data_IF_606670104263
#
_entry.id   IF_606670104263
#
_cell.length_a   1.000
_cell.length_b   1.000
_cell.length_c   1.000
_cell.angle_alpha   90.00
_cell.angle_beta   90.00
_cell.angle_gamma   90.00
#
_symmetry.space_group_name_H-M   'P 1'
#
loop_
_entity.id
_entity.type
_entity.pdbx_description
1 polymer ?
#
# COMPACT_ATOMS: atom_id res chain seq x y z
N UNK A 1 -17.99 -11.46 -23.10
CA UNK A 1 -17.32 -10.07 -22.66
C UNK A 1 -18.56 -9.12 -22.94
N UNK A 2 -19.35 -9.15 -23.07
CA UNK A 2 -20.63 -7.92 -23.49
C UNK A 2 -21.22 -7.36 -21.95
N UNK A 3 -21.34 -7.91 -20.71
CA UNK A 3 -22.47 -7.28 -19.97
C UNK A 3 -21.97 -6.59 -18.94
N UNK A 4 -20.59 -6.74 -18.59
CA UNK A 4 -19.94 -6.42 -17.35
C UNK A 4 -19.79 -4.46 -17.84
N UNK A 5 -20.09 -4.53 -19.15
CA UNK A 5 -19.72 -2.97 -19.94
C UNK A 5 -21.05 -1.77 -19.30
N UNK A 6 -22.55 -2.23 -19.38
CA UNK A 6 -23.84 -2.28 -19.28
C UNK A 6 -23.45 -1.34 -17.70
N UNK A 7 -23.49 -1.91 -16.96
CA UNK A 7 -23.05 -1.31 -15.41
C UNK A 7 -22.61 -0.08 -14.79
N UNK A 8 -21.48 0.29 -15.01
CA UNK A 8 -21.00 1.24 -14.83
C UNK A 8 -21.33 2.21 -15.48
N UNK A 9 -22.02 2.42 -17.00
CA UNK A 9 -22.83 3.70 -17.75
C UNK A 9 -23.72 3.93 -17.47
N UNK A 10 -24.34 3.70 -16.77
CA UNK A 10 -25.50 4.21 -16.06
C UNK A 10 -25.79 4.85 -14.56
N UNK A 11 -24.54 4.47 -13.91
CA UNK A 11 -24.51 5.13 -12.83
C UNK A 11 -23.76 6.51 -12.68
N UNK A 12 -24.02 7.82 -13.49
CA UNK A 12 -23.87 8.96 -13.34
C UNK A 12 -23.69 9.65 -11.74
N UNK A 13 -24.61 9.79 -11.34
CA UNK A 13 -25.10 10.00 -9.86
C UNK A 13 -24.45 8.91 -8.47
N UNK A 14 -23.62 8.21 -9.04
CA UNK A 14 -22.93 7.44 -7.65
C UNK A 14 -21.99 8.28 -6.65
N UNK A 15 -22.71 9.04 -5.78
CA UNK A 15 -21.57 9.34 -4.70
C UNK A 15 -20.49 8.58 -3.78
N UNK A 16 -21.31 7.37 -3.68
CA UNK A 16 -20.83 6.58 -2.42
C UNK A 16 -21.06 4.94 -2.88
N UNK A 17 -19.94 4.53 -3.60
CA UNK A 17 -19.63 2.90 -3.15
C UNK A 17 -19.06 2.07 -2.16
N UNK A 18 -19.60 1.50 -1.64
CA UNK A 18 -18.97 0.69 -0.58
C UNK A 18 -19.29 -0.95 -0.95
N UNK A 19 -18.32 -0.87 -0.83
CA UNK A 19 -18.23 -3.08 -1.25
C UNK A 19 -18.18 -3.42 0.21
N UNK A 20 -19.27 -3.98 0.70
CA UNK A 20 -19.06 -4.51 1.76
C UNK A 20 -18.77 -6.44 1.59
N UNK A 21 -18.21 -6.39 2.78
CA UNK A 21 -17.56 -7.84 2.71
C UNK A 21 -18.48 -9.37 2.99
N UNK A 22 -18.51 -9.83 1.54
CA UNK A 22 -19.45 -11.13 1.28
C UNK A 22 -18.86 -12.27 1.98
N UNK A 23 -19.16 -12.48 3.19
CA UNK A 23 -18.75 -13.64 4.16
C UNK A 23 -18.75 -14.61 3.25
N UNK A 24 -19.20 -15.01 2.33
CA UNK A 24 -19.36 -16.79 1.55
C UNK A 24 -17.80 -16.50 0.49
N UNK A 25 -17.19 -15.43 0.34
CA UNK A 25 -15.85 -15.11 -0.37
C UNK A 25 -14.66 -15.45 0.48
N UNK A 26 -14.41 -16.61 0.91
CA UNK A 26 -13.43 -16.81 1.84
C UNK A 26 -12.66 -17.51 1.46
N UNK A 27 -12.44 -17.22 -0.33
CA UNK A 27 -11.61 -18.26 -1.32
C UNK A 27 -10.40 -17.88 -1.92
N UNK A 28 -10.02 -16.88 -1.36
CA UNK A 28 -8.29 -16.40 -1.57
C UNK A 28 -7.25 -18.19 -1.56
N UNK A 29 -7.91 -19.24 -0.97
CA UNK A 29 -7.46 -20.78 -1.16
C UNK A 29 -7.39 -21.30 -2.40
N UNK A 30 -8.46 -20.66 -3.33
CA UNK A 30 -8.88 -21.68 -4.53
C UNK A 30 -8.02 -20.78 -5.75
N UNK A 31 -7.11 -19.68 -5.62
CA UNK A 31 -6.51 -19.01 -6.75
C UNK A 31 -7.04 -18.64 -7.65
N UNK A 32 -8.83 -18.43 -7.93
CA UNK A 32 -9.28 -17.60 -8.56
C UNK A 32 -9.56 -16.35 -8.64
N UNK A 33 -8.33 -15.91 -8.80
CA UNK A 33 -8.16 -14.25 -9.29
C UNK A 33 -9.76 -13.75 -10.61
N UNK A 34 -10.62 -13.06 -9.39
CA UNK A 34 -11.70 -12.64 -9.95
C UNK A 34 -10.96 -11.93 -11.86
N UNK A 35 -11.18 -12.46 -12.77
CA UNK A 35 -10.84 -12.05 -14.51
C UNK A 35 -10.64 -10.69 -14.62
N UNK A 36 -11.20 -9.77 -14.10
CA UNK A 36 -11.45 -8.49 -14.39
C UNK A 36 -11.48 -7.78 -12.78
N UNK A 37 -10.82 -6.82 -11.98
CA UNK A 37 -11.78 -5.73 -11.62
C UNK A 37 -12.77 -4.99 -12.06
N UNK A 38 -13.53 -5.17 -12.00
CA UNK A 38 -14.97 -4.41 -12.78
C UNK A 38 -14.93 -2.86 -11.65
N UNK A 39 -14.22 -3.04 -10.17
CA UNK A 39 -14.24 -1.80 -9.32
C UNK A 39 -13.38 -0.44 -9.92
N UNK A 40 -12.31 -0.91 -10.42
CA UNK A 40 -12.01 0.62 -10.88
C UNK A 40 -12.97 1.31 -12.41
N UNK A 41 -13.61 0.41 -12.60
CA UNK A 41 -14.07 1.11 -13.85
C UNK A 41 -15.24 1.92 -13.36
N UNK A 42 -15.53 2.14 -11.95
CA UNK A 42 -16.34 3.11 -10.65
C UNK A 42 -15.19 4.35 -11.00
N UNK A 43 -14.32 4.17 -10.52
CA UNK A 43 -13.05 5.26 -10.76
C UNK A 43 -12.70 5.89 -11.90
N UNK A 44 -13.14 5.32 -13.13
CA UNK A 44 -13.26 5.54 -14.70
C UNK A 44 -14.58 6.28 -15.09
N UNK A 45 -15.39 5.78 -14.41
CA UNK A 45 -16.85 6.20 -15.56
C UNK A 45 -17.51 7.07 -14.53
N UNK A 46 -17.53 7.26 -13.27
CA UNK A 46 -18.81 7.83 -12.36
C UNK A 46 -17.67 9.55 -11.75
N UNK A 47 -17.79 10.70 -12.15
CA UNK A 47 -17.52 11.56 -12.05
C UNK A 47 -18.14 12.13 -10.49
N UNK A 48 -19.36 11.53 -10.30
CA UNK A 48 -20.04 12.27 -9.01
C UNK A 48 -19.05 11.53 -7.59
N UNK A 49 -18.47 10.45 -7.97
CA UNK A 49 -17.91 9.79 -6.75
C UNK A 49 -17.70 10.02 -5.70
N UNK A 50 -17.57 10.37 -4.58
CA UNK A 50 -16.91 11.25 -3.73
C UNK A 50 -16.79 10.06 -2.09
N UNK A 51 -17.22 9.21 -2.09
CA UNK A 51 -16.45 7.27 -1.13
C UNK A 51 -16.56 6.62 -1.96
N UNK A 52 -15.18 5.79 -2.41
CA UNK A 52 -15.34 4.40 -2.76
C UNK A 52 -14.38 3.66 -1.69
N UNK A 53 -15.11 2.85 -1.08
CA UNK A 53 -14.59 1.97 0.20
C UNK A 53 -14.64 0.40 -0.58
N UNK A 54 -13.28 0.00 -1.00
CA UNK A 54 -13.61 -1.49 -1.49
C UNK A 54 -12.17 -2.14 -1.49
N UNK A 55 -11.82 -2.04 0.08
CA UNK A 55 -10.48 -2.53 1.25
C UNK A 55 -10.64 -3.66 0.88
N UNK A 56 -11.22 -4.36 0.61
CA UNK A 56 -10.75 -5.88 0.32
C UNK A 56 -9.93 -5.80 -0.57
N UNK A 57 -10.72 -5.22 -2.01
CA UNK A 57 -10.32 -5.38 -3.29
C UNK A 57 -9.05 -4.97 -3.68
N UNK A 58 -8.37 -4.94 -4.82
CA UNK A 58 -7.39 -4.65 -5.28
C UNK A 58 -7.82 -3.96 -6.74
N UNK A 59 -6.92 -2.67 -7.03
CA UNK A 59 -6.40 -2.41 -8.31
C UNK A 59 -5.28 -2.02 -8.72
N UNK A 60 -4.93 -2.68 -9.93
CA UNK A 60 -3.57 -2.81 -10.49
C UNK A 60 -2.77 -1.48 -10.92
N UNK A 61 -1.72 -1.47 -10.50
CA UNK A 61 -0.70 -0.15 -10.38
C UNK A 61 -1.49 0.12 -12.39
N UNK A 62 -0.78 -0.78 -13.13
CA UNK A 62 -0.88 -0.83 -14.63
C UNK A 62 -2.31 -0.21 -15.27
N UNK A 63 -3.30 -0.62 -14.38
CA UNK A 63 -4.70 -0.03 -14.74
C UNK A 63 -5.15 1.53 -14.59
N UNK A 64 -4.66 1.47 -13.45
CA UNK A 64 -4.53 2.94 -12.70
C UNK A 64 -3.71 4.00 -13.17
N UNK A 65 -2.59 3.83 -13.96
CA UNK A 65 -1.72 4.29 -14.64
C UNK A 65 -2.21 4.50 -16.28
N UNK A 66 -2.55 3.19 -16.72
CA UNK A 66 -3.39 3.39 -18.56
C UNK A 66 -4.83 4.25 -18.19
N UNK A 67 -5.64 4.26 -17.35
CA UNK A 67 -6.63 4.58 -17.12
C UNK A 67 -7.08 5.43 -16.06
N UNK A 68 -6.76 7.00 -16.83
CA UNK A 68 -6.91 7.99 -16.06
C UNK A 68 -8.53 8.50 -15.11
N UNK A 69 -8.58 8.39 -13.63
CA UNK A 69 -9.65 8.68 -13.12
C UNK A 69 -10.38 9.81 -13.74
N UNK A 70 -11.86 9.93 -13.16
CA UNK A 70 -12.61 10.85 -13.79
C UNK A 70 -12.66 12.18 -13.01
N UNK A 71 -11.76 12.69 -12.38
CA UNK A 71 -11.88 14.01 -11.58
C UNK A 71 -12.86 14.10 -10.81
N UNK A 72 -12.87 13.18 -10.11
CA UNK A 72 -13.75 12.38 -9.10
C UNK A 72 -14.61 13.47 -7.95
N UNK A 73 -13.73 14.03 -7.69
CA UNK A 73 -13.99 14.97 -6.15
C UNK A 73 -14.15 13.62 -5.32
N UNK A 74 -13.34 12.81 -4.91
CA UNK A 74 -12.95 11.65 -4.13
C UNK A 74 -12.52 12.52 -2.94
N UNK A 75 -13.53 12.15 -1.54
CA UNK A 75 -13.28 12.56 -0.43
C UNK A 75 -12.55 11.27 0.48
N UNK A 76 -13.16 10.01 -0.03
CA UNK A 76 -12.38 8.90 1.15
C UNK A 76 -12.01 7.56 -0.60
N UNK A 77 -11.11 6.93 -0.10
CA UNK A 77 -10.79 6.33 -1.22
C UNK A 77 -9.58 4.79 -0.18
N UNK A 78 -10.67 3.80 -0.35
CA UNK A 78 -10.17 2.88 0.68
C UNK A 78 -10.15 1.35 -0.40
N UNK A 79 -8.90 1.06 -0.57
CA UNK A 79 -8.42 -0.28 -1.82
C UNK A 79 -7.35 -0.96 -1.96
N UNK A 80 -7.11 -1.57 -2.26
CA UNK A 80 -5.35 -2.11 -1.82
C UNK A 80 -4.99 -1.57 -3.75
N UNK A 81 -3.51 -1.48 -3.47
CA UNK A 81 -2.65 -1.62 -5.07
C UNK A 81 -1.87 -2.54 -5.54
N UNK A 82 -1.74 -2.92 -5.99
CA UNK A 82 -1.11 -4.14 -6.33
C UNK A 82 -0.77 -4.57 -7.85
N UNK A 83 0.50 -5.25 -8.31
CA UNK A 83 1.24 -5.46 -9.30
C UNK A 83 2.29 -4.34 -9.98
N UNK A 84 2.45 -3.77 -8.52
CA UNK A 84 4.04 -2.75 -8.67
C UNK A 84 5.12 -3.71 -8.92
N UNK A 85 6.16 -3.63 -9.78
CA UNK A 85 7.26 -4.40 -10.13
C UNK A 85 8.35 -3.94 -9.19
N UNK A 86 8.65 -4.85 -8.51
CA UNK A 86 9.32 -5.09 -7.18
C UNK A 86 10.59 -5.93 -7.93
N UNK A 87 11.79 -5.71 -7.22
CA UNK A 87 12.77 -6.78 -6.88
C UNK A 87 12.40 -8.04 -6.26
N UNK A 88 12.99 -9.01 -6.46
CA UNK A 88 13.24 -10.17 -5.38
C UNK A 88 14.33 -9.68 -4.38
N UNK A 89 14.41 -10.61 -3.62
CA UNK A 89 15.88 -10.35 -2.39
C UNK A 89 16.80 -10.59 -3.24
N UNK A 90 17.23 -11.55 -4.34
CA UNK A 90 18.08 -11.70 -4.79
C UNK A 90 18.67 -10.61 -5.81
N UNK A 91 17.44 -9.62 -6.58
CA UNK A 91 17.49 -9.13 -7.29
C UNK A 91 18.25 -7.89 -7.16
N UNK A 92 17.24 -7.99 -5.96
CA UNK A 92 18.12 -6.33 -4.91
C UNK A 92 19.43 -6.61 -4.15
N UNK A 93 19.65 -7.40 -3.95
CA UNK A 93 21.20 -7.97 -3.56
C UNK A 93 21.95 -7.43 -5.34
N UNK A 94 21.85 -8.07 -6.28
CA UNK A 94 22.05 -7.29 -7.42
C UNK A 94 22.19 -6.00 -7.87
N UNK A 95 21.29 -5.31 -7.52
CA UNK A 95 21.27 -4.00 -7.59
C UNK A 95 21.82 -3.53 -6.52
N UNK A 96 22.11 -3.66 -5.41
CA UNK A 96 22.74 -2.97 -4.43
C UNK A 96 24.24 -3.28 -4.57
N UNK A 97 24.68 -4.57 -5.13
CA UNK A 97 26.29 -4.63 -5.63
C UNK A 97 26.98 -3.71 -6.55
N UNK A 98 25.90 -3.74 -7.50
CA UNK A 98 25.95 -2.98 -8.99
C UNK A 98 25.95 -0.95 -8.48
N UNK A 99 25.25 -0.84 -7.79
CA UNK A 99 24.86 0.37 -6.91
C UNK A 99 26.08 1.00 -6.41
N UNK A 100 26.67 -0.01 -5.28
CA UNK A 100 27.65 0.20 -4.71
C UNK A 100 29.25 0.36 -5.44
N UNK A 101 29.22 -0.95 -6.33
CA UNK A 101 30.50 -0.65 -7.51
C UNK A 101 30.75 0.45 -8.15
N UNK A 102 29.32 1.03 -8.62
CA UNK A 102 29.17 1.99 -9.72
C UNK A 102 28.72 3.07 -8.78
N UNK A 103 29.23 4.27 -8.49
CA UNK A 103 28.42 5.73 -7.68
C UNK A 103 28.02 6.02 -8.72
N UNK A 104 29.03 6.26 -9.94
CA UNK A 104 28.56 7.46 -11.04
C UNK A 104 26.81 6.79 -11.41
N UNK A 105 26.79 6.16 -11.28
CA UNK A 105 25.29 5.14 -11.81
C UNK A 105 23.89 5.91 -11.58
N UNK A 106 24.12 6.18 -10.12
CA UNK A 106 23.00 7.39 -9.63
C UNK A 106 23.29 8.90 -9.84
N UNK A 107 24.44 9.54 -10.15
CA UNK A 107 24.47 10.49 -10.31
C UNK A 107 24.23 10.87 -11.84
N UNK A 108 24.80 10.05 -12.44
CA UNK A 108 25.19 10.45 -14.29
C UNK A 108 23.88 9.83 -14.87
N UNK A 109 23.91 8.77 -14.23
CA UNK A 109 22.92 7.46 -14.83
C UNK A 109 23.68 6.73 -16.17
N UNK A 110 24.95 6.70 -16.00
CA UNK A 110 25.90 5.99 -17.34
C UNK A 110 25.76 4.52 -16.41
N UNK A 111 25.24 3.37 -17.58
CA UNK A 111 25.69 2.44 -17.02
C UNK A 111 26.88 2.18 -17.61
N UNK A 112 27.94 1.04 -16.95
CA UNK A 112 29.02 0.23 -17.40
C UNK A 112 28.37 -1.00 -18.50
N UNK A 113 29.33 -1.53 -18.56
CA UNK A 113 29.56 -2.90 -19.53
C UNK A 113 28.90 -3.87 -18.40
N UNK A 114 27.97 -4.23 -17.98
CA UNK A 114 26.75 -4.76 -17.30
C UNK A 114 26.62 -5.79 -17.65
N UNK A 115 26.69 -7.45 -16.85
CA UNK A 115 26.11 -8.26 -17.30
C UNK A 115 24.80 -8.19 -18.09
N UNK A 116 23.68 -9.20 -18.37
CA UNK A 116 22.48 -9.43 -18.95
C UNK A 116 21.66 -9.32 -17.75
N UNK A 117 21.99 -10.00 -16.86
CA UNK A 117 21.51 -10.01 -15.61
C UNK A 117 21.40 -8.96 -14.50
N UNK A 118 22.71 -8.14 -14.55
CA UNK A 118 22.58 -6.85 -14.34
C UNK A 118 22.04 -5.62 -14.46
N UNK A 119 21.73 -5.96 -16.24
CA UNK A 119 21.25 -4.77 -16.58
C UNK A 119 19.35 -4.87 -16.44
N UNK A 120 19.13 -6.62 -16.83
CA UNK A 120 17.85 -6.64 -16.49
C UNK A 120 16.76 -6.17 -15.33
N UNK A 121 17.88 -6.65 -14.16
CA UNK A 121 17.80 -6.17 -12.47
C UNK A 121 17.78 -4.42 -12.83
N UNK A 122 18.53 -3.79 -13.32
CA UNK A 122 18.10 -2.18 -13.81
C UNK A 122 17.14 -2.15 -13.92
N UNK A 123 16.68 -2.66 -15.14
CA UNK A 123 15.67 -2.27 -15.79
C UNK A 123 14.33 -2.40 -15.30
N UNK A 124 14.25 -3.72 -14.45
CA UNK A 124 13.11 -3.88 -13.24
C UNK A 124 12.89 -2.84 -12.40
N UNK A 125 13.93 -2.68 -11.92
CA UNK A 125 14.05 -1.57 -10.93
C UNK A 125 13.45 0.17 -11.30
N UNK A 126 14.19 0.38 -12.50
CA UNK A 126 13.56 1.41 -12.94
C UNK A 126 12.24 1.56 -13.63
N UNK A 127 11.34 0.56 -13.98
CA UNK A 127 9.70 0.11 -14.67
C UNK A 127 9.15 0.70 -13.28
N UNK A 128 9.89 -0.45 -12.09
CA UNK A 128 9.24 -0.61 -10.54
C UNK A 128 8.79 0.71 -9.77
N UNK A 129 10.18 1.81 -10.45
CA UNK A 129 10.08 3.60 -9.46
C UNK A 129 9.26 3.71 -10.59
N UNK A 130 8.79 4.11 -12.23
CA UNK A 130 8.22 4.98 -13.24
C UNK A 130 6.79 5.00 -12.90
N UNK A 131 6.68 3.43 -12.15
CA UNK A 131 5.36 2.77 -12.51
C UNK A 131 5.19 3.26 -10.65
N UNK A 132 5.68 3.46 -10.00
CA UNK A 132 5.12 3.79 -8.65
C UNK A 132 4.57 5.60 -8.48
N UNK A 133 5.57 6.07 -9.44
CA UNK A 133 5.59 7.34 -9.45
C UNK A 133 4.66 8.18 -9.73
N UNK A 134 4.20 7.06 -10.95
CA UNK A 134 3.06 7.59 -11.97
C UNK A 134 1.60 7.27 -11.50
N UNK A 135 1.79 6.21 -10.49
CA UNK A 135 0.79 5.89 -9.09
C UNK A 135 0.59 7.08 -8.25
N UNK A 136 1.36 7.42 -8.22
CA UNK A 136 1.72 8.50 -7.08
C UNK A 136 1.08 10.26 -7.58
N UNK A 137 1.48 10.19 -8.95
CA UNK A 137 0.66 11.04 -9.47
C UNK A 137 -1.13 11.20 -9.61
N UNK A 138 -0.98 9.98 -9.83
CA UNK A 138 -2.84 10.08 -9.80
C UNK A 138 -3.09 10.29 -8.78
N UNK A 139 -2.77 9.58 -7.48
CA UNK A 139 -3.55 9.44 -5.94
C UNK A 139 -2.94 11.22 -5.49
N UNK A 140 -1.82 12.10 -5.90
CA UNK A 140 -1.38 13.39 -5.32
C UNK A 140 -2.24 14.30 -6.29
N UNK A 141 -3.49 14.02 -7.39
CA UNK A 141 -4.34 14.84 -7.73
C UNK A 141 -5.38 14.78 -7.44
N UNK A 142 -5.65 14.34 -6.17
CA UNK A 142 -6.73 14.09 -5.81
C UNK A 142 -7.14 15.08 -4.38
N UNK A 143 -6.96 16.00 -4.87
CA UNK A 143 -6.77 17.47 -4.09
C UNK A 143 -8.30 17.53 -2.93
N UNK A 144 -9.26 16.91 -3.18
CA UNK A 144 -10.15 16.83 -2.15
C UNK A 144 -10.18 15.60 -1.19
N UNK A 145 -9.39 14.63 -1.45
CA UNK A 145 -8.79 13.64 -0.34
C UNK A 145 -8.63 13.46 1.26
N UNK A 146 -9.80 13.36 1.82
CA UNK A 146 -9.29 13.30 3.48
C UNK A 146 -9.08 12.41 3.91
N UNK A 147 -9.30 10.87 3.14
CA UNK A 147 -9.16 9.34 3.52
C UNK A 147 -8.59 9.06 2.59
N UNK A 148 -7.62 8.02 2.88
CA UNK A 148 -6.61 7.35 1.82
C UNK A 148 -6.09 6.10 2.92
N UNK A 149 -6.85 4.80 2.14
CA UNK A 149 -5.90 3.50 3.28
C UNK A 149 -5.82 3.06 2.16
N UNK A 150 -4.77 2.43 1.62
CA UNK A 150 -4.07 1.36 0.75
C UNK A 150 -4.08 0.16 1.54
N UNK A 151 -3.97 0.16 3.00
CA UNK A 151 -3.17 -1.15 3.49
C UNK A 151 -5.05 -1.99 3.96
N UNK A 152 -4.93 -2.95 3.73
CA UNK A 152 -6.03 -4.18 4.23
C UNK A 152 -5.63 -5.05 5.13
N UNK A 153 -5.69 -5.77 6.48
CA UNK A 153 -5.87 -7.18 7.42
C UNK A 153 -6.49 -7.99 6.84
N UNK A 154 -6.11 -8.16 5.64
CA UNK A 154 -6.51 -9.81 5.45
C UNK A 154 -6.33 -11.25 5.93
N UNK A 155 -5.16 -10.65 7.33
CA UNK A 155 -4.82 -11.98 7.94
C UNK A 155 -5.98 -12.25 8.69
N UNK A 156 -6.72 -13.56 8.41
CA UNK A 156 -8.07 -13.92 9.46
C UNK A 156 -7.42 -14.00 10.71
N UNK A 157 -8.66 -13.42 11.70
CA UNK A 157 -8.55 -14.27 13.16
C UNK A 157 -9.11 -15.38 13.26
N UNK A 158 -8.46 -16.44 14.05
CA UNK A 158 -9.00 -18.13 14.17
C UNK A 158 -7.67 -18.42 13.14
N UNK A 159 -7.63 -18.22 12.24
CA UNK A 159 -6.11 -18.65 11.01
C UNK A 159 -4.94 -18.71 12.02
N UNK A 160 -4.94 -17.58 12.82
CA UNK A 160 -3.81 -18.05 13.53
C UNK A 160 -3.71 -19.11 14.73
N UNK A 161 -4.85 -19.31 15.52
CA UNK A 161 -4.83 -20.69 16.20
C UNK A 161 -4.21 -21.43 15.20
N UNK A 162 -4.15 -22.00 14.13
CA UNK A 162 -3.68 -22.73 13.51
C UNK A 162 -2.43 -22.56 12.59
N UNK A 163 -1.66 -21.33 12.50
CA UNK A 163 -0.71 -21.09 12.06
C UNK A 163 0.61 -21.63 12.64
N UNK A 164 1.81 -22.04 11.62
CA UNK A 164 2.92 -22.71 12.23
C UNK A 164 3.97 -21.54 13.37
N UNK A 165 3.66 -22.33 14.36
CA UNK A 165 4.73 -21.85 15.76
C UNK A 165 6.29 -22.00 15.12
N UNK A 166 7.14 -20.57 15.10
CA UNK A 166 8.54 -21.01 14.93
C UNK A 166 8.96 -20.20 17.18
N UNK A 167 10.37 -20.46 17.09
CA UNK A 167 10.93 -19.91 17.89
C UNK A 167 11.74 -18.85 17.85
N UNK A 168 11.59 -17.48 18.32
CA UNK A 168 12.41 -16.03 17.92
C UNK A 168 13.45 -16.70 18.09
N UNK A 169 14.96 -15.94 17.52
CA UNK A 169 16.20 -15.91 17.42
C UNK A 169 16.47 -14.81 18.90
N UNK A 170 15.65 -13.47 18.60
CA UNK A 170 15.34 -12.59 19.90
C UNK A 170 15.96 -12.82 21.14
N UNK A 171 14.36 -13.34 21.72
CA UNK A 171 14.35 -14.01 22.98
C UNK A 171 14.31 -14.66 23.46
N UNK A 172 13.96 -15.94 22.26
CA UNK A 172 13.52 -17.54 22.86
C UNK A 172 12.06 -17.76 23.08
N UNK A 173 11.15 -16.78 22.97
CA UNK A 173 9.48 -16.87 23.15
C UNK A 173 9.62 -17.66 21.76
N UNK A 174 8.13 -18.38 21.73
CA UNK A 174 7.03 -18.88 20.77
C UNK A 174 6.33 -17.84 20.26
N UNK A 175 6.12 -17.63 18.92
CA UNK A 175 5.41 -16.64 18.35
C UNK A 175 4.57 -17.94 16.89
N UNK A 176 3.92 -16.76 16.63
CA UNK A 176 2.80 -17.50 15.45
C UNK A 176 3.28 -16.67 14.00
N UNK A 177 3.93 -17.20 13.33
CA UNK A 177 4.08 -16.77 11.35
C UNK A 177 2.91 -16.17 11.07
N UNK A 178 2.52 -14.95 11.11
CA UNK A 178 1.07 -14.22 10.92
C UNK A 178 1.31 -13.40 9.90
N UNK A 179 1.75 -14.34 8.72
CA UNK A 179 1.73 -13.71 7.10
C UNK A 179 3.05 -13.11 7.07
N UNK A 180 3.20 -12.85 5.59
CA UNK A 180 4.34 -11.46 5.28
C UNK A 180 3.17 -10.26 4.93
N UNK A 181 4.19 -9.41 5.01
CA UNK A 181 3.06 -8.32 3.59
C UNK A 181 3.10 -8.77 2.34
N UNK A 182 1.91 -8.06 2.02
CA UNK A 182 1.06 -8.31 0.72
C UNK A 182 2.23 -7.91 -0.31
N UNK A 183 2.73 -8.54 -1.53
CA UNK A 183 3.71 -8.61 -2.43
C UNK A 183 3.53 -7.97 -3.31
N UNK A 184 3.85 -7.49 -4.69
CA UNK A 184 3.65 -6.22 -5.53
C UNK A 184 2.78 -5.35 -5.00
N UNK A 185 3.14 -4.20 -3.81
CA UNK A 185 2.69 -3.35 -3.20
C UNK A 185 3.17 -1.96 -3.32
N UNK A 186 2.99 -0.35 -3.52
CA UNK A 186 3.59 0.23 -3.55
C UNK A 186 4.78 0.88 -1.97
N UNK A 187 5.82 1.24 -2.59
CA UNK A 187 6.67 1.69 -1.81
C UNK A 187 6.08 2.79 -0.84
N UNK A 188 5.99 3.20 0.22
CA UNK A 188 6.08 4.59 0.78
C UNK A 188 7.13 5.06 1.32
N UNK A 189 7.98 5.34 0.43
CA UNK A 189 9.42 5.99 0.44
C UNK A 189 9.54 7.30 -0.16
N UNK A 190 10.32 7.96 -0.07
CA UNK A 190 10.80 9.30 -0.96
C UNK A 190 11.03 8.98 -2.33
N UNK A 191 11.70 8.18 -2.79
CA UNK A 191 12.20 7.93 -3.76
C UNK A 191 11.20 6.93 -4.99
N UNK A 192 10.42 6.36 -4.64
CA UNK A 192 9.18 5.82 -5.47
C UNK A 192 8.30 6.93 -5.60
N UNK A 193 8.50 8.48 -4.92
CA UNK A 193 7.03 9.03 -5.23
C UNK A 193 6.38 9.39 -3.95
N UNK A 194 6.35 8.73 -3.19
CA UNK A 194 5.70 9.86 -2.21
C UNK A 194 5.00 11.13 -1.80
N UNK A 195 6.19 11.73 -1.56
CA UNK A 195 6.27 13.30 -2.11
C UNK A 195 5.13 13.89 -2.62
N UNK A 196 4.96 13.27 -3.64
CA UNK A 196 3.52 14.12 -4.76
C UNK A 196 2.24 13.73 -3.84
N UNK A 197 2.28 12.66 -2.90
CA UNK A 197 1.21 13.06 -1.69
C UNK A 197 1.04 13.87 -1.00
N UNK A 198 2.10 15.33 -1.09
CA UNK A 198 2.42 16.27 -0.38
C UNK A 198 1.27 17.38 -0.97
N UNK A 199 0.62 17.06 -2.27
CA UNK A 199 -0.34 17.59 -2.53
C UNK A 199 -1.61 17.52 -1.82
N UNK A 200 -2.15 16.66 -1.04
CA UNK A 200 -3.23 16.28 -0.50
C UNK A 200 -3.25 17.18 1.23
N UNK A 201 -3.41 18.08 0.71
CA UNK A 201 -3.50 19.16 2.02
C UNK A 201 -4.52 18.98 3.00
N UNK A 202 -5.60 18.23 2.08
CA UNK A 202 -6.88 17.67 3.51
C UNK A 202 -6.90 16.75 3.79
N UNK A 203 -5.63 15.90 3.32
CA UNK A 203 -5.40 14.70 3.94
C UNK A 203 -5.71 13.94 5.69
N UNK A 204 -6.66 13.76 6.23
CA UNK A 204 -6.85 13.52 7.64
C UNK A 204 -6.48 12.15 7.97
N UNK A 205 -6.83 11.15 7.34
CA UNK A 205 -5.97 9.45 7.82
C UNK A 205 -5.19 8.83 6.47
N UNK A 206 -4.48 8.22 6.93
CA UNK A 206 -3.48 7.59 6.17
C UNK A 206 -3.11 6.49 6.34
N UNK A 207 -3.56 5.23 5.93
CA UNK A 207 -3.48 4.03 6.22
C UNK A 207 -3.13 2.76 5.10
N UNK A 208 -1.93 2.27 5.36
CA UNK A 208 -1.04 1.05 5.01
C UNK A 208 -0.83 -0.03 5.88
N UNK A 209 -1.43 -0.40 6.64
CA UNK A 209 -1.25 -2.05 7.11
C UNK A 209 -1.24 -3.23 6.61
N UNK A 210 -0.59 -3.99 6.65
CA UNK A 210 -0.34 -5.07 6.03
C UNK A 210 0.61 -4.58 4.13
N UNK A 211 1.08 -3.50 4.08
CA UNK A 211 1.57 -2.94 2.89
C UNK A 211 3.60 -3.28 2.79
N UNK A 212 4.59 -4.03 2.34
CA UNK A 212 5.98 -3.59 2.47
C UNK A 212 6.00 -1.94 2.16
N UNK A 213 5.57 -1.46 3.50
CA UNK A 213 5.52 0.14 3.04
C UNK A 213 7.04 0.77 3.21
N UNK A 214 7.92 0.04 3.52
CA UNK A 214 9.82 0.39 3.76
C UNK A 214 9.47 1.88 4.19
N UNK A 215 8.47 2.81 4.77
CA UNK A 215 8.72 3.86 5.77
C UNK A 215 10.07 4.01 6.53
N UNK A 216 10.89 5.06 6.16
CA UNK A 216 11.58 5.35 7.33
C UNK A 216 11.54 6.33 7.95
N UNK A 217 12.48 6.62 8.48
CA UNK A 217 12.35 8.32 9.63
C UNK A 217 12.34 9.34 8.86
N UNK A 218 12.81 9.28 7.21
CA UNK A 218 12.71 10.61 6.63
C UNK A 218 11.46 10.49 5.73
N UNK A 219 10.76 9.60 5.64
CA UNK A 219 9.25 9.72 5.21
C UNK A 219 8.56 10.42 6.46
N UNK A 220 8.48 10.06 7.46
CA UNK A 220 8.22 10.12 8.30
C UNK A 220 8.06 12.02 8.98
N UNK A 221 9.09 12.34 8.77
CA UNK A 221 9.43 13.93 8.91
C UNK A 221 8.82 14.49 7.62
N UNK A 222 8.89 14.20 6.43
CA UNK A 222 8.34 14.82 5.47
C UNK A 222 6.55 14.47 5.79
N UNK A 223 5.73 13.49 6.05
CA UNK A 223 4.50 12.89 6.62
C UNK A 223 4.11 14.56 7.04
N UNK A 224 4.87 14.53 8.70
CA UNK A 224 4.75 15.28 9.61
C UNK A 224 4.85 16.29 8.85
N UNK A 225 5.20 17.26 8.44
CA UNK A 225 5.57 18.66 7.84
C UNK A 225 4.31 18.54 6.32
N UNK A 226 4.61 17.61 5.63
CA UNK A 226 3.97 17.60 3.98
C UNK A 226 2.51 17.72 4.57
N UNK A 227 1.44 16.94 5.27
CA UNK A 227 0.34 17.09 5.80
C UNK A 227 0.08 17.57 7.07
N UNK A 228 -0.27 18.85 6.90
CA UNK A 228 -0.72 19.40 7.96
C UNK A 228 -1.96 18.77 8.34
N UNK A 229 -2.62 18.32 8.08
CA UNK A 229 -4.26 17.89 8.41
C UNK A 229 -4.42 16.27 9.10
N UNK A 230 -2.61 15.61 8.78
CA UNK A 230 -2.86 14.30 9.27
C UNK A 230 -3.26 13.86 10.71
N UNK A 231 -3.89 13.24 10.60
CA UNK A 231 -4.99 12.89 12.59
C UNK A 231 -4.64 11.53 12.49
N UNK A 232 -5.02 10.62 11.94
CA UNK A 232 -5.04 9.30 11.59
C UNK A 232 -3.88 8.37 11.22
N UNK A 233 -3.18 7.36 11.41
CA UNK A 233 -2.64 6.50 10.81
C UNK A 233 -2.96 5.19 11.03
N UNK A 234 -3.02 4.22 10.06
CA UNK A 234 -2.66 2.93 10.39
C UNK A 234 -1.66 2.08 9.15
N UNK A 235 -1.17 0.88 10.08
CA UNK A 235 0.00 0.40 10.17
C UNK A 235 1.25 0.47 10.65
N UNK A 236 1.12 1.81 11.43
CA UNK A 236 2.09 1.62 12.63
C UNK A 236 1.80 1.18 13.90
N UNK A 237 0.91 0.89 14.34
CA UNK A 237 -0.06 0.35 14.99
C UNK A 237 0.53 -0.77 16.06
N UNK A 238 1.08 -0.97 17.07
CA UNK A 238 1.28 -2.47 17.76
C UNK A 238 0.43 -3.36 17.45
N UNK A 239 0.71 -4.52 16.64
CA UNK A 239 -0.33 -5.95 16.78
C UNK A 239 -0.21 -6.46 18.52
N UNK A 240 -1.53 -6.15 18.76
CA UNK A 240 -2.14 -6.70 19.82
C UNK A 240 -2.85 -8.06 19.85
N UNK A 241 -2.43 -9.10 18.86
CA UNK A 241 -2.87 -10.34 18.59
C UNK A 241 -1.49 -11.32 19.53
N UNK A 242 -2.31 -12.40 20.32
CA UNK A 242 -1.56 -12.88 21.06
C UNK A 242 -0.30 -14.23 20.17
N UNK A 243 0.84 -14.25 20.71
CA UNK A 243 1.60 -14.77 20.32
C UNK A 243 1.97 -14.17 19.13
N UNK A 244 2.16 -13.13 18.84
CA UNK A 244 2.78 -12.34 17.74
C UNK A 244 3.91 -11.62 17.99
N UNK A 245 5.13 -12.08 17.05
CA UNK A 245 6.22 -11.43 17.73
C UNK A 245 6.61 -9.90 17.76
N UNK A 246 6.65 -9.02 18.64
CA UNK A 246 6.77 -7.58 18.77
C UNK A 246 7.69 -7.22 17.71
N UNK A 247 7.16 -6.31 16.67
CA UNK A 247 7.66 -5.40 15.52
C UNK A 247 8.46 -4.19 15.86
N UNK A 248 9.98 -4.34 16.54
CA UNK A 248 10.48 -3.19 17.57
C UNK A 248 10.57 -2.07 16.42
N UNK A 249 10.75 -2.30 15.07
CA UNK A 249 10.66 -1.16 14.44
C UNK A 249 9.91 -0.64 14.13
N UNK A 250 8.92 -0.99 14.02
CA UNK A 250 7.31 -0.66 13.94
C UNK A 250 6.98 0.42 14.79
N UNK A 251 7.35 -0.08 16.07
CA UNK A 251 7.42 0.58 17.04
C UNK A 251 8.18 1.87 17.57
N UNK A 252 9.12 1.57 17.31
CA UNK A 252 10.11 2.42 16.96
C UNK A 252 9.78 3.72 16.30
N UNK A 253 9.54 3.90 14.98
CA UNK A 253 8.90 4.59 13.75
C UNK A 253 7.71 5.38 14.37
N UNK A 254 6.37 4.26 15.14
CA UNK A 254 5.36 4.94 15.56
C UNK A 254 5.95 6.01 16.70
N UNK A 255 6.62 5.85 17.78
CA UNK A 255 7.34 6.27 18.79
C UNK A 255 8.06 7.64 18.06
N UNK A 256 8.57 7.51 17.06
CA UNK A 256 9.20 8.92 15.94
C UNK A 256 8.08 9.54 15.81
N UNK A 257 7.04 9.00 15.26
CA UNK A 257 6.12 9.88 14.47
C UNK A 257 5.02 10.30 15.55
N UNK A 258 5.00 9.62 16.99
CA UNK A 258 4.25 10.53 18.19
C UNK A 258 5.43 11.68 18.46
N UNK A 259 6.62 11.69 18.73
CA UNK A 259 7.11 12.60 19.07
C UNK A 259 7.40 13.73 17.69
N UNK A 260 7.13 13.69 16.86
CA UNK A 260 6.72 14.88 15.41
C UNK A 260 5.69 15.50 15.85
N UNK A 261 4.43 14.65 15.59
CA UNK A 261 3.23 15.21 15.44
C UNK A 261 2.19 14.44 16.70
N UNK A 262 2.12 14.77 18.06
CA UNK A 262 1.52 14.17 18.74
C UNK A 262 -0.13 13.73 19.36
N UNK A 263 -0.49 15.06 18.18
CA UNK A 263 -1.71 14.67 17.56
C UNK A 263 -2.40 14.26 16.62
N UNK A 264 -1.20 13.12 15.91
CA UNK A 264 -1.98 11.79 15.29
C UNK A 264 -2.21 10.76 15.92
N UNK A 265 -2.35 9.84 15.94
CA UNK A 265 -3.24 8.35 16.20
C UNK A 265 -2.68 7.70 15.37
N UNK A 266 -2.31 6.51 16.15
CA UNK A 266 -1.99 5.03 15.26
C UNK A 266 -2.71 3.66 16.00
N UNK A 267 -3.81 3.53 14.70
CA UNK A 267 -4.97 2.73 15.35
C UNK A 267 -4.32 1.50 14.40
N UNK A 268 -4.74 0.48 14.29
CA UNK A 268 -5.16 -1.40 13.45
C UNK A 268 -5.97 -1.43 13.31
N UNK A 269 -6.27 -1.88 11.91
CA UNK A 269 -7.57 -2.17 11.67
C UNK A 269 -8.11 -3.08 12.18
N UNK A 270 -7.44 -4.40 13.01
CA UNK A 270 -7.82 -5.13 13.89
C UNK A 270 -8.73 -4.68 15.15
N UNK A 271 -9.90 -4.21 15.45
CA UNK A 271 -10.10 -4.13 16.52
C UNK A 271 -11.02 -5.58 16.84
N UNK A 272 -10.46 -5.85 18.23
CA UNK A 272 -10.40 -7.47 18.76
C UNK A 272 -11.64 -7.62 19.43
N UNK A 273 -12.74 -8.48 18.83
CA UNK A 273 -14.49 -8.54 18.85
C UNK A 273 -14.85 -9.12 20.20
N UNK A 274 -13.86 -9.65 20.93
CA UNK A 274 -14.38 -9.90 22.29
C UNK A 274 -13.60 -8.66 23.67
N UNK A 275 -13.13 -7.91 23.03
CA UNK A 275 -13.21 -6.67 23.89
C UNK A 275 -14.09 -5.41 23.53
N UNK A 276 -15.18 -5.36 23.28
CA UNK A 276 -16.06 -4.77 23.33
C UNK A 276 -17.27 -5.32 24.39
#
# INVERSE_FOLDING_TARGET
MGDDVLESTHCKTLEVLEWMRDPAFIDEVLHRRPRRDGLHRFLVSCSTLKVFNGIERYVKADDMIREPWAYLGIEKLRFRIVGVERLTQDEQTIYDRVVAENPRYQDEGIVPELGDEERAVIQKFERGREQQQRVYERLGNLRLLKHLDLGFESRNPRQWRYGYKYVSKIDGESYQRYGGPIPDTLELSLESGLDQLGALKDLELFGFEAIDHRIGKKELEWMAKSLPKLRLMYGLAEDRLPMIEPDRKKAELRKYMEGLRLDVKHHSLYVDPDLR
#
